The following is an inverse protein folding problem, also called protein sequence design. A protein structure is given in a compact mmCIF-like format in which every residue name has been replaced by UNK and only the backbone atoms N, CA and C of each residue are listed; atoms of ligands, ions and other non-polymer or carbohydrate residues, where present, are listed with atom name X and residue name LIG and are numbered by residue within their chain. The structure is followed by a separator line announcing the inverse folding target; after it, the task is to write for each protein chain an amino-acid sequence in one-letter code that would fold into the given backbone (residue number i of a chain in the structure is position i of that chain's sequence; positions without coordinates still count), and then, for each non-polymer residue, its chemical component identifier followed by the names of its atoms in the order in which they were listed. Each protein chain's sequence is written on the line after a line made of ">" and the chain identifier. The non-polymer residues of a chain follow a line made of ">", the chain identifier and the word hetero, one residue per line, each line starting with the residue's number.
data_IF_456065038433
#
_entry.id   IF_456065038433
#
_cell.length_a   1.000
_cell.length_b   1.000
_cell.length_c   1.000
_cell.angle_alpha   90.00
_cell.angle_beta   90.00
_cell.angle_gamma   90.00
#
_symmetry.space_group_name_H-M   'P 1'
#
loop_
_entity.id
_entity.type
_entity.pdbx_description
1 polymer ?
#
# COMPACT_ATOMS: atom_id res chain seq x y z
N UNK A 1 -29.45 -20.09 -9.41
CA UNK A 1 -28.02 -19.61 -8.86
C UNK A 1 -27.06 -19.82 -9.88
N UNK A 2 -26.52 -18.81 -9.31
CA UNK A 2 -25.10 -18.23 -9.92
C UNK A 2 -23.62 -19.80 -10.02
N UNK A 3 -23.49 -20.15 -11.18
CA UNK A 3 -22.37 -20.95 -11.45
C UNK A 3 -21.24 -20.59 -11.07
N UNK A 4 -20.04 -20.88 -10.30
CA UNK A 4 -18.78 -20.86 -9.93
C UNK A 4 -18.02 -20.67 -11.31
N UNK A 5 -17.71 -19.33 -10.69
CA UNK A 5 -16.61 -19.23 -12.16
C UNK A 5 -15.24 -19.38 -11.20
N UNK A 6 -13.98 -19.47 -11.87
CA UNK A 6 -12.52 -19.82 -12.03
C UNK A 6 -11.83 -18.43 -12.69
N UNK A 7 -10.51 -17.67 -12.40
CA UNK A 7 -9.92 -16.92 -13.02
C UNK A 7 -9.32 -18.23 -14.51
N UNK A 8 -9.24 -17.80 -15.67
CA UNK A 8 -8.70 -18.74 -16.81
C UNK A 8 -7.42 -18.58 -16.50
N UNK A 9 -6.64 -17.73 -15.66
CA UNK A 9 -4.92 -17.27 -15.71
C UNK A 9 -4.70 -16.76 -14.50
N UNK A 10 -3.52 -17.79 -13.61
CA UNK A 10 -3.52 -17.61 -12.16
C UNK A 10 -4.42 -18.02 -11.18
N UNK A 11 -5.04 -18.80 -11.71
CA UNK A 11 -6.36 -19.26 -10.95
C UNK A 11 -5.48 -19.49 -9.29
N UNK A 12 -4.34 -20.60 -9.54
CA UNK A 12 -3.58 -20.87 -7.82
C UNK A 12 -2.64 -20.40 -7.86
N UNK A 13 -2.19 -19.04 -7.71
CA UNK A 13 -0.88 -18.65 -7.66
C UNK A 13 -0.31 -18.54 -6.05
N UNK A 14 -2.11 -17.97 -5.40
CA UNK A 14 -1.40 -17.89 -4.15
C UNK A 14 -1.75 -19.24 -3.10
N UNK A 15 -2.05 -20.36 -3.56
CA UNK A 15 -2.16 -21.78 -2.96
C UNK A 15 -0.84 -22.21 -3.26
N UNK A 16 -0.20 -21.73 -4.31
CA UNK A 16 1.58 -22.51 -4.58
C UNK A 16 2.40 -21.83 -3.55
N UNK A 17 2.39 -20.57 -2.95
CA UNK A 17 2.70 -19.72 -2.45
C UNK A 17 2.74 -20.39 -0.54
N UNK A 18 4.11 -19.66 -0.25
CA UNK A 18 4.17 -19.48 1.16
C UNK A 18 2.66 -18.45 2.12
N UNK A 19 2.45 -18.91 3.27
CA UNK A 19 1.13 -18.94 3.91
C UNK A 19 1.30 -16.91 3.97
N UNK A 20 1.88 -16.94 4.29
CA UNK A 20 2.45 -14.98 4.63
C UNK A 20 2.71 -14.04 3.32
N UNK A 21 2.57 -15.19 1.99
CA UNK A 21 2.55 -14.07 1.22
C UNK A 21 1.14 -13.50 1.10
N UNK A 22 0.35 -14.28 1.46
CA UNK A 22 -1.40 -13.79 1.06
C UNK A 22 -2.01 -13.45 2.64
N UNK A 23 -1.61 -14.12 3.99
CA UNK A 23 -2.21 -14.27 4.97
C UNK A 23 -1.62 -12.61 5.31
N UNK A 24 -2.11 -11.58 4.68
CA UNK A 24 -1.85 -10.00 5.10
C UNK A 24 -2.73 -10.04 6.80
N UNK A 25 -3.60 -10.59 7.63
CA UNK A 25 -4.06 -10.59 8.67
C UNK A 25 -2.84 -10.44 9.50
N UNK A 26 -2.17 -11.64 9.21
CA UNK A 26 -0.84 -12.12 10.08
C UNK A 26 0.03 -11.38 9.99
N UNK A 27 0.36 -10.19 9.18
CA UNK A 27 1.44 -9.80 9.14
C UNK A 27 1.57 -8.59 10.03
N UNK A 28 2.81 -8.22 10.51
CA UNK A 28 2.99 -7.07 11.26
C UNK A 28 3.94 -6.27 10.51
N UNK A 29 3.26 -5.13 10.46
CA UNK A 29 4.04 -4.22 9.88
C UNK A 29 5.26 -3.06 11.03
N UNK A 30 6.29 -2.95 10.10
CA UNK A 30 7.47 -2.15 10.53
C UNK A 30 6.85 -0.64 10.58
N UNK A 31 6.42 0.13 11.46
CA UNK A 31 6.28 1.65 11.01
C UNK A 31 7.33 2.02 10.78
N UNK A 32 7.92 3.10 9.97
CA UNK A 32 8.86 4.24 10.10
C UNK A 32 8.20 5.59 10.77
N UNK A 33 9.49 6.71 10.84
CA UNK A 33 8.95 7.81 11.45
C UNK A 33 8.28 8.83 10.05
N UNK A 34 7.09 9.44 10.67
CA UNK A 34 6.60 10.37 9.88
C UNK A 34 7.83 11.49 9.65
N UNK A 35 8.25 11.83 10.71
CA UNK A 35 8.90 13.39 10.62
C UNK A 35 10.37 13.46 9.99
N UNK A 36 10.58 12.08 9.50
CA UNK A 36 11.32 12.02 8.24
C UNK A 36 11.07 12.95 6.79
N UNK A 37 9.52 13.12 6.46
CA UNK A 37 9.04 13.70 5.78
C UNK A 37 8.25 14.90 5.84
N UNK A 38 8.75 15.61 5.24
CA UNK A 38 7.81 17.11 5.10
C UNK A 38 7.13 16.98 3.88
N UNK A 39 5.83 17.25 4.30
CA UNK A 39 4.81 16.95 2.97
C UNK A 39 4.97 18.99 2.84
N UNK A 40 4.42 19.47 1.26
CA UNK A 40 5.21 20.22 0.07
C UNK A 40 3.60 20.82 0.05
N UNK A 41 2.68 19.79 -0.37
CA UNK A 41 1.95 20.10 -1.50
C UNK A 41 0.99 18.94 -1.24
N UNK A 42 -0.85 19.38 -1.13
CA UNK A 42 -1.75 18.44 -1.72
C UNK A 42 -1.56 18.25 -3.22
N UNK A 43 -1.91 16.77 -3.56
CA UNK A 43 -1.51 16.29 -4.92
C UNK A 43 -2.87 16.34 -5.24
N UNK A 44 -3.85 15.25 -4.18
CA UNK A 44 -5.24 14.77 -4.50
C UNK A 44 -5.91 14.13 -3.50
N UNK A 45 -7.40 14.17 -3.21
CA UNK A 45 -8.27 13.21 -2.26
C UNK A 45 -8.99 12.12 -2.75
N UNK A 46 -8.64 10.73 -2.33
CA UNK A 46 -9.68 9.74 -2.77
C UNK A 46 -10.60 9.37 -1.88
N UNK A 47 -11.60 8.32 -2.02
CA UNK A 47 -12.44 7.92 -1.11
C UNK A 47 -12.17 7.39 0.09
N UNK A 48 -10.50 6.85 0.60
CA UNK A 48 -9.77 6.10 1.49
C UNK A 48 -8.57 6.86 1.62
N UNK A 49 -8.08 8.16 1.11
CA UNK A 49 -6.65 8.41 1.46
C UNK A 49 -6.87 10.06 1.32
N UNK A 50 -6.02 10.79 1.40
CA UNK A 50 -5.05 11.85 0.92
C UNK A 50 -3.82 11.62 0.28
N UNK A 51 -3.62 12.64 -0.44
CA UNK A 51 -2.16 12.87 -1.09
C UNK A 51 -1.26 13.57 -1.21
N UNK A 52 0.01 13.89 -1.53
CA UNK A 52 0.61 15.02 -1.06
C UNK A 52 1.90 14.66 -1.65
N UNK A 53 2.91 15.76 -2.39
CA UNK A 53 4.11 15.86 -2.52
C UNK A 53 5.10 15.96 -1.56
N UNK A 54 5.92 15.09 -0.91
CA UNK A 54 7.06 15.65 0.07
C UNK A 54 7.78 15.85 -0.18
N UNK A 55 9.01 15.72 0.48
CA UNK A 55 10.39 15.84 0.70
C UNK A 55 10.81 14.96 1.70
N UNK A 56 12.25 13.37 1.42
CA UNK A 56 12.31 12.73 2.17
C UNK A 56 13.68 14.10 3.42
N UNK A 57 13.64 14.43 4.32
CA UNK A 57 14.51 15.35 4.91
C UNK A 57 16.13 14.54 5.37
N UNK A 58 15.91 13.31 5.35
CA UNK A 58 17.32 12.43 5.56
C UNK A 58 17.94 12.70 4.38
N UNK A 59 17.81 12.83 3.12
CA UNK A 59 18.35 12.16 1.67
C UNK A 59 18.32 13.48 0.85
N UNK A 60 16.88 14.53 1.69
CA UNK A 60 16.13 15.39 0.43
C UNK A 60 15.87 15.27 -0.86
N UNK A 61 15.43 13.74 -1.13
CA UNK A 61 14.84 13.29 -2.16
C UNK A 61 12.90 13.64 -2.21
N UNK A 62 12.39 14.16 -3.61
CA UNK A 62 11.34 13.97 -3.45
C UNK A 62 10.20 12.72 -3.19
N UNK A 63 8.99 12.63 -2.83
CA UNK A 63 8.68 11.49 -2.37
C UNK A 63 6.95 11.94 -2.54
N UNK A 64 6.52 10.87 -2.80
CA UNK A 64 4.59 10.67 -2.75
C UNK A 64 4.45 10.09 -1.31
N UNK A 65 3.91 11.35 -0.66
CA UNK A 65 2.80 10.37 0.86
C UNK A 65 1.42 10.37 0.42
N UNK A 66 0.61 8.97 0.90
CA UNK A 66 -0.21 8.99 0.92
C UNK A 66 -0.44 8.63 2.15
N UNK A 67 -1.67 9.44 3.19
CA UNK A 67 -1.88 9.41 4.19
C UNK A 67 -3.60 8.69 4.08
N UNK A 68 -3.18 7.11 4.73
CA UNK A 68 -4.95 6.58 4.80
C UNK A 68 -6.26 6.99 5.93
N UNK A 69 -7.33 7.33 5.35
CA UNK A 69 -8.45 7.63 6.27
C UNK A 69 -8.81 6.72 7.22
#
# INVERSE_FOLDING_TARGET
>A
MALPSRARVYADVNSQKPREYWDYESYVVDWGNQDDYQLVRKLGRGKYSEVFEAINITNNEKCVVKILK
#
